data_IF_134711302863
#
_entry.id   IF_134711302863
#
_cell.length_a   1.000
_cell.length_b   1.000
_cell.length_c   1.000
_cell.angle_alpha   90.00
_cell.angle_beta   90.00
_cell.angle_gamma   90.00
#
_symmetry.space_group_name_H-M   'P 1'
#
loop_
_entity.id
_entity.type
_entity.pdbx_description
1 polymer ?
#
# COMPACT_ATOMS: atom_id res chain seq x y z
N UNK A 1 -16.72 8.88 -6.38
CA UNK A 1 -17.33 7.20 -6.59
C UNK A 1 -18.58 6.90 -7.75
N UNK A 2 -19.63 7.91 -6.98
CA UNK A 2 -21.03 8.33 -7.71
C UNK A 2 -20.60 8.97 -8.93
N UNK A 3 -20.04 9.88 -9.44
CA UNK A 3 -19.72 10.62 -10.15
C UNK A 3 -18.76 9.47 -11.91
N UNK A 4 -17.94 8.24 -10.93
CA UNK A 4 -17.19 7.20 -12.11
C UNK A 4 -18.48 6.30 -11.91
N UNK A 5 -19.64 6.25 -11.75
CA UNK A 5 -20.18 5.27 -12.02
C UNK A 5 -20.12 3.42 -11.41
N UNK A 6 -19.46 4.05 -10.18
CA UNK A 6 -18.70 2.32 -9.23
C UNK A 6 -19.96 2.10 -8.25
N UNK A 7 -20.41 0.96 -8.29
CA UNK A 7 -21.33 0.75 -7.29
C UNK A 7 -20.85 0.91 -5.97
N UNK A 8 -21.16 0.86 -5.36
CA UNK A 8 -20.81 0.87 -3.59
C UNK A 8 -21.75 -0.06 -2.92
N UNK A 9 -21.22 -0.68 -1.43
CA UNK A 9 -22.17 -0.87 -0.68
C UNK A 9 -21.48 -0.08 0.74
N UNK A 10 -22.83 0.36 1.53
CA UNK A 10 -22.66 0.95 2.78
C UNK A 10 -21.88 -0.39 3.88
N UNK A 11 -21.02 -0.29 4.39
CA UNK A 11 -20.90 -1.63 5.89
C UNK A 11 -20.91 -0.82 6.91
N UNK A 12 -21.34 0.71 7.09
CA UNK A 12 -21.12 0.68 7.92
C UNK A 12 -22.40 0.68 9.39
N UNK A 13 -23.20 -0.19 9.04
CA UNK A 13 -24.35 -0.74 10.10
C UNK A 13 -23.75 -2.31 10.25
N UNK A 14 -22.88 -2.85 9.94
CA UNK A 14 -22.35 -4.37 9.97
C UNK A 14 -21.32 -4.51 11.43
N UNK A 15 -21.52 -4.93 12.15
CA UNK A 15 -20.29 -4.89 13.62
C UNK A 15 -19.98 -5.76 13.22
N UNK A 16 -20.09 -7.29 12.65
CA UNK A 16 -18.86 -8.08 12.47
C UNK A 16 -17.98 -7.30 11.16
N UNK A 17 -18.33 -6.64 10.47
CA UNK A 17 -17.00 -5.90 9.63
C UNK A 17 -16.44 -4.57 10.31
N UNK A 18 -16.65 -3.94 11.22
CA UNK A 18 -16.15 -3.43 12.29
C UNK A 18 -15.16 -4.02 12.97
N UNK A 19 -15.50 -5.24 13.21
CA UNK A 19 -14.74 -5.59 14.10
C UNK A 19 -13.50 -6.36 13.61
N UNK A 20 -13.82 -7.15 12.45
CA UNK A 20 -12.78 -8.05 11.80
C UNK A 20 -12.27 -7.85 10.81
N UNK A 21 -13.38 -6.90 9.59
CA UNK A 21 -12.41 -7.03 8.51
C UNK A 21 -10.90 -6.40 8.31
N UNK A 22 -10.52 -5.46 8.86
CA UNK A 22 -9.58 -4.52 9.30
C UNK A 22 -8.28 -5.75 9.44
N UNK A 23 -8.75 -6.96 9.88
CA UNK A 23 -7.83 -8.37 10.36
C UNK A 23 -7.53 -9.11 8.95
N UNK A 24 -8.91 -9.22 8.53
CA UNK A 24 -9.19 -10.01 7.19
C UNK A 24 -8.28 -9.83 5.80
N UNK A 25 -8.02 -8.42 5.72
CA UNK A 25 -7.78 -8.19 4.37
C UNK A 25 -5.83 -8.22 4.09
N UNK A 26 -6.15 -8.41 3.25
CA UNK A 26 -4.88 -8.89 2.83
C UNK A 26 -4.30 -10.51 2.27
N UNK A 27 -4.95 -11.40 2.09
CA UNK A 27 -5.21 -13.13 1.67
C UNK A 27 -4.23 -13.47 0.82
N UNK A 28 -3.62 -14.99 1.12
CA UNK A 28 -2.47 -14.99 0.02
C UNK A 28 -2.71 -14.86 -1.65
N UNK A 29 -2.06 -14.42 -2.24
CA UNK A 29 -1.92 -14.04 -3.45
C UNK A 29 -0.55 -15.13 -4.43
N UNK A 30 -0.46 -15.65 -5.25
CA UNK A 30 0.96 -16.30 -5.92
C UNK A 30 1.12 -15.00 -7.07
N UNK A 31 2.03 -14.03 -6.49
CA UNK A 31 2.06 -12.92 -7.33
C UNK A 31 3.49 -12.93 -7.74
N UNK A 32 4.24 -13.16 -9.35
CA UNK A 32 5.45 -13.32 -9.70
C UNK A 32 5.58 -12.38 -9.69
N UNK A 33 7.13 -12.07 -9.21
CA UNK A 33 8.32 -10.79 -9.27
C UNK A 33 8.13 -9.87 -8.41
N UNK A 34 7.17 -10.49 -7.28
CA UNK A 34 6.49 -9.31 -5.87
C UNK A 34 7.77 -9.07 -5.36
N UNK A 35 8.30 -7.64 -4.86
CA UNK A 35 9.42 -7.61 -3.52
C UNK A 35 8.67 -7.05 -2.40
N UNK A 36 8.54 -7.64 -1.74
CA UNK A 36 7.74 -6.66 -0.07
C UNK A 36 8.99 -6.07 0.25
N UNK A 37 8.63 -4.96 0.61
CA UNK A 37 9.26 -3.50 1.25
C UNK A 37 8.71 -3.16 2.41
N UNK A 38 9.26 -2.85 3.50
CA UNK A 38 8.64 -2.14 4.62
C UNK A 38 9.12 -0.57 4.85
N UNK A 39 8.23 0.22 5.04
CA UNK A 39 9.03 1.40 4.89
C UNK A 39 8.09 2.23 6.26
N UNK A 40 8.65 3.14 7.03
CA UNK A 40 8.61 4.20 8.38
C UNK A 40 8.76 5.58 7.80
N UNK A 41 7.27 5.84 7.91
CA UNK A 41 7.36 7.93 7.74
C UNK A 41 6.77 7.98 8.48
N UNK A 42 7.03 9.53 8.77
CA UNK A 42 6.41 10.25 9.67
C UNK A 42 5.03 11.08 9.55
N UNK A 43 3.91 10.18 9.86
CA UNK A 43 2.68 10.58 9.38
C UNK A 43 2.25 11.89 9.37
N UNK A 44 2.01 12.17 8.18
CA UNK A 44 2.32 14.07 7.69
C UNK A 44 1.17 14.01 6.88
N UNK A 45 0.28 14.74 6.57
CA UNK A 45 -0.99 15.15 5.34
C UNK A 45 -0.41 14.96 4.17
N UNK A 46 -0.81 14.20 3.08
CA UNK A 46 -0.11 13.88 2.21
C UNK A 46 1.56 13.05 1.78
N UNK A 47 1.76 12.63 3.27
CA UNK A 47 3.04 11.44 2.71
C UNK A 47 2.43 10.10 2.21
N UNK A 48 1.29 9.48 1.99
CA UNK A 48 0.68 8.51 1.15
C UNK A 48 0.83 8.49 -0.15
N UNK A 49 0.67 9.64 -0.69
CA UNK A 49 0.29 10.25 -2.04
C UNK A 49 1.88 10.74 -2.12
N UNK A 50 3.22 11.53 -1.50
CA UNK A 50 4.31 11.39 -1.88
C UNK A 50 5.02 10.20 -2.26
N UNK A 51 4.66 8.82 -1.18
CA UNK A 51 5.56 7.55 -1.21
C UNK A 51 4.73 7.08 -2.61
N UNK A 52 3.46 6.96 -2.96
CA UNK A 52 3.11 6.54 -4.17
C UNK A 52 3.69 7.33 -5.59
N UNK A 53 3.91 8.80 -5.56
CA UNK A 53 4.70 9.22 -6.18
C UNK A 53 5.61 9.20 -6.49
N UNK A 54 6.60 8.52 -5.75
CA UNK A 54 7.92 8.20 -5.59
C UNK A 54 8.42 7.00 -6.57
N UNK A 55 7.17 5.83 -6.22
CA UNK A 55 7.34 4.73 -7.40
C UNK A 55 7.13 5.17 -8.74
N UNK A 56 7.80 4.35 -9.48
CA UNK A 56 7.81 4.51 -11.03
C UNK A 56 6.20 4.28 -11.32
N UNK A 57 5.21 4.87 -12.18
CA UNK A 57 4.16 4.52 -12.68
C UNK A 57 3.96 2.87 -13.55
N UNK A 58 5.11 2.40 -13.60
CA UNK A 58 5.19 0.90 -14.39
C UNK A 58 5.10 -0.09 -13.75
N UNK A 59 5.32 0.44 -12.27
CA UNK A 59 5.53 -0.44 -11.42
C UNK A 59 4.13 -1.29 -10.86
N UNK A 60 3.99 -2.60 -10.76
CA UNK A 60 2.48 -3.09 -10.36
C UNK A 60 2.69 -2.73 -8.68
N UNK A 61 1.61 -2.57 -8.04
CA UNK A 61 1.81 -2.92 -6.53
C UNK A 61 0.04 -3.69 -6.30
N UNK A 62 1.34 -4.61 -5.72
CA UNK A 62 0.37 -6.11 -5.46
C UNK A 62 -0.10 -6.17 -4.02
N UNK A 63 0.43 -5.60 -3.25
CA UNK A 63 -0.16 -5.51 -1.82
C UNK A 63 0.39 -4.04 -1.09
N UNK A 64 -0.65 -3.61 -0.84
CA UNK A 64 -0.59 -2.19 0.33
C UNK A 64 -1.35 -2.61 1.49
N UNK A 65 -0.56 -2.48 2.56
CA UNK A 65 -0.88 -2.53 3.96
C UNK A 65 -0.07 -1.48 4.63
N UNK A 66 -1.52 -0.40 4.84
CA UNK A 66 -1.17 0.91 5.48
C UNK A 66 -1.31 0.82 7.23
N UNK A 67 -0.73 1.50 8.33
CA UNK A 67 -1.16 0.96 9.87
C UNK A 67 -0.67 2.14 10.10
N UNK A 68 -1.22 3.19 10.19
CA UNK A 68 -0.82 4.52 11.57
C UNK A 68 -0.52 3.65 12.56
N UNK A 69 0.54 4.44 13.23
CA UNK A 69 1.14 3.89 14.72
C UNK A 69 1.46 5.63 15.50
N UNK A 70 -0.20 6.09 15.89
CA UNK A 70 0.04 7.16 16.76
C UNK A 70 1.06 8.60 16.14
N UNK A 71 1.46 8.94 17.47
CA UNK A 71 2.68 10.09 17.17
C UNK A 71 4.10 9.37 16.58
N UNK A 72 4.09 8.01 16.41
CA UNK A 72 5.28 7.50 16.09
C UNK A 72 5.37 7.62 14.25
N UNK A 73 4.88 7.59 13.96
CA UNK A 73 4.56 7.63 12.18
C UNK A 73 3.99 6.48 11.62
N UNK A 74 3.29 5.94 10.09
CA UNK A 74 2.74 5.08 10.29
C UNK A 74 3.79 3.81 9.13
N UNK A 75 3.46 2.70 9.56
CA UNK A 75 4.21 1.65 8.80
C UNK A 75 3.53 1.35 7.99
N UNK A 76 4.06 0.87 6.47
CA UNK A 76 3.76 0.58 5.70
C UNK A 76 4.53 -0.57 5.19
N UNK A 77 3.30 -1.08 4.94
CA UNK A 77 4.23 -2.84 4.06
C UNK A 77 3.35 -2.87 2.39
N UNK A 78 4.15 -2.94 1.35
CA UNK A 78 3.78 -2.60 0.26
C UNK A 78 4.57 -4.20 -0.90
N UNK A 79 3.91 -4.71 -1.72
CA UNK A 79 4.07 -5.53 -2.26
C UNK A 79 4.42 -4.60 -3.65
N UNK A 80 5.39 -4.83 -4.53
CA UNK A 80 5.82 -3.86 -5.93
C UNK A 80 6.20 -5.24 -6.79
N UNK A 81 5.49 -5.46 -7.99
CA UNK A 81 5.89 -6.46 -8.92
C UNK A 81 6.63 -5.45 -9.30
N UNK A 82 8.57 -5.74 -9.99
CA UNK A 82 9.51 -5.32 -10.26
C UNK A 82 10.22 -6.80 -10.62
N UNK A 83 10.15 -6.18 -12.70
CA UNK A 83 10.73 -6.88 -13.43
C UNK A 83 12.45 -7.01 -12.70
N UNK A 84 13.57 -8.19 -13.12
CA UNK A 84 14.52 -8.56 -12.41
C UNK A 84 15.52 -7.42 -13.27
N UNK A 85 15.37 -7.18 -14.20
CA UNK A 85 15.96 -5.92 -14.89
C UNK A 85 15.95 -4.27 -14.41
N UNK A 86 14.73 -4.15 -14.11
CA UNK A 86 14.46 -3.24 -13.02
C UNK A 86 14.92 -3.17 -11.72
N UNK A 87 14.88 -3.84 -11.11
CA UNK A 87 16.01 -4.17 -9.90
C UNK A 87 16.62 -3.04 -9.21
N UNK A 88 17.73 -2.55 -9.67
CA UNK A 88 18.50 -1.78 -9.77
C UNK A 88 18.20 -0.44 -9.58
N UNK A 89 17.12 -0.43 -10.75
CA UNK A 89 16.24 1.13 -10.47
C UNK A 89 15.46 0.93 -9.20
N UNK A 90 14.69 0.24 -8.83
CA UNK A 90 13.73 -0.06 -7.34
C UNK A 90 14.85 0.15 -6.17
N UNK A 91 15.78 -0.76 -5.91
CA UNK A 91 16.90 -0.24 -4.80
C UNK A 91 16.97 1.15 -4.82
N UNK A 92 17.49 1.56 -5.64
CA UNK A 92 17.72 3.30 -5.79
C UNK A 92 17.06 4.18 -5.63
N UNK A 93 15.78 4.25 -6.04
CA UNK A 93 14.02 4.35 -5.62
C UNK A 93 14.31 4.32 -4.22
N UNK A 94 14.14 3.19 -3.59
CA UNK A 94 13.73 2.48 -2.26
C UNK A 94 14.44 3.42 -1.14
N UNK A 95 16.04 3.44 -1.74
CA UNK A 95 16.89 3.80 -0.97
C UNK A 95 16.74 5.77 -0.84
N UNK A 96 15.95 6.20 -1.19
CA UNK A 96 15.98 7.52 -1.36
C UNK A 96 14.40 8.10 -0.38
N UNK A 97 13.52 6.86 0.07
CA UNK A 97 12.15 6.99 0.80
C UNK A 97 12.94 6.76 2.09
N UNK A 98 12.97 6.08 2.08
CA UNK A 98 13.65 5.77 4.04
C UNK A 98 14.58 6.53 4.41
#
# INVERSE_FOLDING_TARGET
MESCQLKTYNLTETDLVKDHLRYLMGGRSNVQNEVLCRFIFPERPGALTKFLDSFSPRWNISLFHYRGQGETGANVLVGIQVPRVEMDEFHDRANRLG
#
